data_IF_631743459414
#
_entry.id   IF_631743459414
#
_cell.length_a   1.000
_cell.length_b   1.000
_cell.length_c   1.000
_cell.angle_alpha   90.00
_cell.angle_beta   90.00
_cell.angle_gamma   90.00
#
_symmetry.space_group_name_H-M   'P 1'
#
loop_
_entity.id
_entity.type
_entity.pdbx_description
1 polymer ?
#
# COMPACT_ATOMS: atom_id res chain seq x y z
N UNK A 1 -22.68 0.08 6.86
CA UNK A 1 -21.45 0.40 7.31
C UNK A 1 -21.11 1.46 8.09
N UNK A 2 -20.95 1.90 9.40
CA UNK A 2 -20.65 2.87 9.95
C UNK A 2 -20.19 4.01 9.02
N UNK A 3 -20.43 4.87 8.77
CA UNK A 3 -19.50 6.21 8.01
C UNK A 3 -18.16 6.14 7.86
N UNK A 4 -17.66 6.21 9.14
CA UNK A 4 -15.89 6.12 9.17
C UNK A 4 -15.28 4.97 8.34
N UNK A 5 -15.96 3.82 8.33
CA UNK A 5 -15.20 2.68 8.03
C UNK A 5 -15.51 2.86 6.38
N UNK A 6 -16.69 3.18 6.09
CA UNK A 6 -16.81 3.39 4.57
C UNK A 6 -15.83 4.61 4.06
N UNK A 7 -15.81 5.48 5.11
CA UNK A 7 -14.32 6.58 4.29
C UNK A 7 -13.19 5.67 4.45
N UNK A 8 -12.68 4.65 5.43
CA UNK A 8 -11.95 4.06 4.90
C UNK A 8 -11.61 3.29 4.33
N UNK A 9 -12.35 2.45 3.80
CA UNK A 9 -12.49 1.41 2.53
C UNK A 9 -12.48 2.39 1.42
N UNK A 10 -12.72 3.53 1.39
CA UNK A 10 -13.13 4.37 0.08
C UNK A 10 -11.11 4.85 -0.15
N UNK A 11 -10.77 5.09 0.67
CA UNK A 11 -9.09 5.63 1.13
C UNK A 11 -8.18 4.38 0.92
N UNK A 12 -8.41 3.44 1.34
CA UNK A 12 -7.76 2.07 1.00
C UNK A 12 -7.91 1.63 -0.82
N UNK A 13 -9.58 1.78 -0.73
CA UNK A 13 -9.18 1.77 -2.62
C UNK A 13 -8.79 2.99 -3.38
N UNK A 14 -8.42 4.02 -2.66
CA UNK A 14 -7.48 4.72 -3.29
C UNK A 14 -5.99 4.42 -3.40
N UNK A 15 -5.52 3.99 -1.98
CA UNK A 15 -4.58 3.60 -1.92
C UNK A 15 -4.05 2.59 -2.81
N UNK A 16 -4.69 1.46 -3.07
CA UNK A 16 -4.84 0.55 -3.96
C UNK A 16 -4.45 0.91 -5.23
N UNK A 17 -5.43 1.70 -5.86
CA UNK A 17 -4.99 2.19 -7.42
C UNK A 17 -3.57 2.91 -7.31
N UNK A 18 -3.33 3.86 -6.39
CA UNK A 18 -2.19 5.21 -6.20
C UNK A 18 -1.25 4.08 -6.39
N UNK A 19 -1.05 3.11 -5.51
CA UNK A 19 -0.17 2.08 -5.02
C UNK A 19 0.29 1.15 -6.46
N UNK A 20 -0.83 1.11 -7.33
CA UNK A 20 -0.67 -0.28 -8.64
C UNK A 20 -0.23 0.90 -9.36
N UNK A 21 -0.63 2.01 -9.80
CA UNK A 21 -0.15 3.23 -11.06
C UNK A 21 1.62 3.23 -10.54
N UNK A 22 1.56 3.51 -9.34
CA UNK A 22 3.39 3.56 -8.81
C UNK A 22 4.17 2.86 -9.30
N UNK A 23 3.72 1.58 -9.21
CA UNK A 23 4.66 0.19 -9.50
C UNK A 23 4.64 -0.51 -10.49
N UNK A 24 3.25 -0.48 -11.25
CA UNK A 24 2.73 -0.36 -13.20
C UNK A 24 3.66 0.61 -13.68
N UNK A 25 3.70 1.76 -13.78
CA UNK A 25 4.16 2.84 -14.22
C UNK A 25 5.62 2.46 -14.45
N UNK A 26 6.07 2.12 -13.40
CA UNK A 26 7.54 2.59 -13.24
C UNK A 26 8.32 0.97 -13.92
N UNK A 27 8.07 -0.12 -13.99
CA UNK A 27 8.11 -1.20 -14.28
C UNK A 27 7.58 -1.31 -16.01
N UNK A 28 6.66 -0.55 -16.66
CA UNK A 28 6.38 -0.23 -18.19
C UNK A 28 7.58 0.90 -18.23
N UNK A 29 8.62 1.48 -17.81
CA UNK A 29 9.14 2.32 -18.05
C UNK A 29 10.19 2.16 -18.03
N UNK A 30 10.34 1.01 -17.44
CA UNK A 30 12.17 0.46 -16.94
C UNK A 30 12.99 1.34 -15.95
N UNK A 31 12.53 2.74 -15.17
CA UNK A 31 13.40 3.54 -15.03
C UNK A 31 12.60 4.08 -13.68
N UNK A 32 12.80 4.10 -12.21
CA UNK A 32 12.11 4.66 -11.56
C UNK A 32 12.70 6.16 -11.81
N UNK A 33 11.67 7.14 -11.79
CA UNK A 33 10.98 8.66 -12.20
C UNK A 33 10.79 8.94 -10.45
N UNK A 34 11.05 10.29 -10.68
CA UNK A 34 10.56 11.50 -9.19
C UNK A 34 9.02 10.87 -9.22
N UNK A 35 8.13 11.39 -10.40
CA UNK A 35 6.67 11.20 -10.20
C UNK A 35 6.17 9.55 -9.97
N UNK A 36 6.89 8.38 -9.76
CA UNK A 36 6.66 7.22 -9.53
C UNK A 36 6.54 7.44 -8.14
N UNK A 37 7.77 7.71 -7.15
CA UNK A 37 8.01 8.38 -6.12
C UNK A 37 6.96 9.13 -5.54
N UNK A 38 6.29 10.06 -6.04
CA UNK A 38 5.55 11.22 -5.84
C UNK A 38 3.88 10.38 -5.86
N UNK A 39 3.79 9.44 -6.38
CA UNK A 39 2.61 8.85 -6.51
C UNK A 39 3.03 7.34 -5.28
N UNK A 40 3.63 6.95 -5.52
CA UNK A 40 3.78 5.77 -4.19
C UNK A 40 3.61 6.59 -2.63
N UNK A 41 4.43 7.92 -2.86
CA UNK A 41 4.14 8.09 -1.36
C UNK A 41 2.69 8.73 -0.97
N UNK A 42 2.12 9.12 -2.33
CA UNK A 42 0.41 9.59 -1.66
C UNK A 42 -0.70 8.46 -1.55
N UNK A 43 0.38 6.78 -1.90
CA UNK A 43 -0.67 5.79 -1.86
C UNK A 43 -0.42 4.99 -0.32
N UNK A 44 1.11 5.29 -0.13
CA UNK A 44 1.82 4.94 1.64
C UNK A 44 0.43 5.99 2.79
N UNK A 45 0.65 7.35 2.30
CA UNK A 45 0.00 8.18 3.33
C UNK A 45 -1.47 7.94 3.43
N UNK A 46 -2.43 7.79 1.81
CA UNK A 46 -3.56 7.13 1.95
C UNK A 46 -3.75 5.94 2.18
N UNK A 47 -3.35 5.21 2.71
CA UNK A 47 -3.17 3.85 3.30
C UNK A 47 -3.19 3.51 4.83
N UNK A 48 -2.04 5.01 5.34
CA UNK A 48 -1.90 5.08 6.70
C UNK A 48 -2.78 5.68 7.39
N UNK A 49 -3.53 6.73 6.25
CA UNK A 49 -4.82 7.50 7.16
C UNK A 49 -6.03 6.53 7.40
N UNK A 50 -6.35 5.87 6.14
CA UNK A 50 -7.51 4.77 6.22
C UNK A 50 -6.78 4.30 7.34
N UNK A 51 -5.73 3.36 7.53
CA UNK A 51 -5.58 2.44 8.82
C UNK A 51 -5.73 3.57 10.22
N UNK A 52 -5.40 4.54 10.15
CA UNK A 52 -5.51 5.65 12.12
C UNK A 52 -6.94 5.54 12.10
N UNK A 53 -7.85 5.99 10.65
CA UNK A 53 -9.72 6.44 10.76
C UNK A 53 -9.94 4.86 11.71
N UNK A 54 -9.89 3.50 10.94
CA UNK A 54 -9.94 2.50 11.29
C UNK A 54 -9.89 1.94 12.61
N UNK A 55 -8.67 2.14 12.93
CA UNK A 55 -8.19 2.17 14.49
C UNK A 55 -8.71 3.44 15.38
N UNK A 56 -8.97 4.11 15.12
CA UNK A 56 -10.01 5.32 15.74
C UNK A 56 -11.42 5.08 16.15
N UNK A 57 -11.92 4.29 15.13
CA UNK A 57 -13.22 3.85 14.86
C UNK A 57 -13.30 2.46 15.86
N UNK A 58 -12.69 1.76 15.83
CA UNK A 58 -12.63 0.54 16.80
C UNK A 58 -12.70 0.99 17.82
N UNK A 59 -11.61 1.84 18.40
CA UNK A 59 -11.36 2.35 19.79
C UNK A 59 -9.97 1.46 20.41
N UNK A 60 -9.18 0.82 19.76
CA UNK A 60 -8.47 0.07 19.94
C UNK A 60 -7.43 -0.60 18.91
N UNK A 61 -6.42 -1.15 19.01
CA UNK A 61 -5.48 -2.04 17.74
C UNK A 61 -6.34 -3.27 18.41
N UNK A 62 -6.41 -4.03 17.12
CA UNK A 62 -6.80 -5.47 17.08
C UNK A 62 -6.30 -6.01 16.66
N UNK A 63 -5.77 -7.26 17.02
CA UNK A 63 -4.74 -8.34 16.23
C UNK A 63 -5.41 -9.28 15.53
N UNK A 64 -6.06 -9.29 14.77
CA UNK A 64 -7.08 -10.54 14.45
C UNK A 64 -6.17 -11.00 13.14
N UNK A 65 -6.39 -11.89 12.59
CA UNK A 65 -5.45 -12.36 10.90
C UNK A 65 -5.38 -11.41 10.35
N UNK A 66 -6.60 -11.32 9.69
CA UNK A 66 -6.41 -10.07 8.56
C UNK A 66 -5.70 -8.42 9.11
N UNK A 67 -5.62 -7.95 10.24
CA UNK A 67 -4.89 -6.84 11.11
C UNK A 67 -3.19 -7.14 10.66
N UNK A 68 -3.09 -8.34 11.31
CA UNK A 68 -1.46 -8.88 11.12
C UNK A 68 -1.19 -8.93 9.99
N UNK A 69 -1.76 -9.36 9.00
CA UNK A 69 -1.44 -9.21 7.31
C UNK A 69 -1.77 -7.70 6.77
N UNK A 70 -2.40 -6.95 7.07
CA UNK A 70 -2.60 -5.40 6.82
C UNK A 70 -1.36 -4.50 7.41
N UNK A 71 -1.25 -4.88 8.62
CA UNK A 71 -0.08 -4.01 9.64
C UNK A 71 1.35 -4.60 8.60
N UNK A 72 1.32 -6.13 8.47
CA UNK A 72 2.69 -6.39 7.51
C UNK A 72 2.61 -5.87 6.02
N UNK A 73 1.97 -5.96 5.54
CA UNK A 73 1.92 -4.95 4.07
C UNK A 73 1.97 -3.71 4.25
N UNK A 74 1.35 -3.10 4.96
CA UNK A 74 1.70 -1.39 5.09
C UNK A 74 3.29 -1.03 6.00
N UNK A 75 3.81 -2.01 6.71
CA UNK A 75 5.16 -1.75 7.18
C UNK A 75 5.90 -2.27 5.50
N UNK A 76 5.89 -3.44 4.74
CA UNK A 76 6.69 -3.66 4.07
C UNK A 76 6.36 -2.83 2.98
N UNK A 77 5.08 -2.17 2.36
CA UNK A 77 5.12 -1.22 1.46
C UNK A 77 5.83 0.15 1.60
N UNK A 78 6.06 0.59 3.20
CA UNK A 78 6.58 1.33 3.29
C UNK A 78 8.47 1.47 3.55
N UNK A 79 8.76 0.23 3.69
CA UNK A 79 10.32 -0.27 3.66
C UNK A 79 10.46 -0.50 2.22
N UNK A 80 9.87 -0.55 1.43
CA UNK A 80 9.95 -0.35 0.11
C UNK A 80 9.98 0.87 -0.56
N UNK A 81 8.75 1.80 -0.02
CA UNK A 81 8.98 3.57 -0.44
C UNK A 81 10.75 4.07 -0.46
N UNK A 82 10.54 3.38 1.07
CA UNK A 82 12.29 4.48 1.50
C UNK A 82 13.26 3.75 1.04
N UNK A 83 12.91 2.30 -0.47
CA UNK A 83 14.24 2.14 -1.02
C UNK A 83 13.96 2.69 -1.77
N UNK A 84 12.83 2.82 -2.67
CA UNK A 84 12.76 3.79 -3.76
C UNK A 84 13.60 4.82 -3.61
N UNK A 85 13.33 5.61 -2.63
CA UNK A 85 13.92 7.04 -2.74
C UNK A 85 15.36 6.83 -2.36
N UNK A 86 16.02 5.77 -1.68
CA UNK A 86 17.45 5.28 -2.38
C UNK A 86 17.74 5.01 -3.79
N UNK A 87 16.85 4.40 -4.17
CA UNK A 87 17.01 4.31 -5.75
C UNK A 87 16.79 5.21 -6.87
N UNK A 88 15.91 6.41 -6.15
CA UNK A 88 16.11 7.41 -6.66
C UNK A 88 17.19 8.47 -7.01
N UNK A 89 18.05 8.02 -5.37
CA UNK A 89 18.92 9.23 -5.17
C UNK A 89 20.61 8.24 -5.72
N UNK A 90 20.21 7.28 -6.28
CA UNK A 90 21.36 6.55 -6.88
C UNK A 90 21.17 6.33 -7.99
N UNK A 91 22.29 6.33 -9.50
CA UNK A 91 22.36 6.09 -9.95
C UNK A 91 22.88 4.07 -10.76
N UNK A 92 23.26 3.51 -9.91
CA UNK A 92 23.30 2.09 -9.77
C UNK A 92 21.95 1.46 -10.51
N UNK A 93 22.16 1.05 -11.52
CA UNK A 93 21.11 -0.11 -12.45
C UNK A 93 21.04 -1.30 -11.65
N UNK A 94 21.97 -1.71 -11.20
CA UNK A 94 21.67 -3.09 -10.66
C UNK A 94 20.80 -3.05 -9.00
N UNK A 95 20.52 -2.17 -8.76
CA UNK A 95 19.68 -1.97 -7.29
C UNK A 95 18.58 -1.35 -8.01
N UNK A 96 18.58 -0.21 -9.17
CA UNK A 96 17.37 -0.19 -9.88
C UNK A 96 16.38 -2.01 -10.30
N UNK A 97 17.17 -2.71 -10.87
CA UNK A 97 16.89 -4.13 -11.03
C UNK A 97 16.20 -5.10 -10.11
N UNK A 98 17.15 -4.88 -9.21
CA UNK A 98 16.30 -5.68 -7.99
C UNK A 98 15.03 -5.14 -7.41
N UNK A 99 14.91 -3.64 -7.66
CA UNK A 99 13.97 -3.44 -6.81
C UNK A 99 12.53 -2.82 -7.63
N UNK A 100 12.90 -3.38 -9.04
CA UNK A 100 11.83 -4.03 -10.36
C UNK A 100 11.29 -4.70 -9.73
N UNK A 101 11.93 -6.23 -9.37
CA UNK A 101 11.67 -7.38 -8.71
C UNK A 101 11.00 -7.44 -7.71
N UNK A 102 11.45 -6.36 -6.42
CA UNK A 102 10.95 -6.78 -5.63
C UNK A 102 9.53 -5.91 -5.27
N UNK A 103 9.39 -4.83 -5.98
CA UNK A 103 8.64 -3.94 -5.77
C UNK A 103 6.71 -5.31 -6.03
N UNK A 104 7.27 -5.76 -7.20
CA UNK A 104 5.86 -6.61 -7.51
C UNK A 104 5.38 -7.14 -6.35
N UNK A 105 6.49 -7.73 -6.11
CA UNK A 105 5.94 -9.21 -5.06
C UNK A 105 5.03 -8.36 -3.49
N UNK A 106 5.85 -7.22 -3.31
CA UNK A 106 5.32 -6.16 -1.99
C UNK A 106 4.20 -5.95 -2.29
N UNK A 107 3.94 -5.44 -3.75
CA UNK A 107 2.40 -4.47 -4.43
C UNK A 107 1.58 -6.27 -3.98
N UNK A 108 1.93 -7.23 -4.61
CA UNK A 108 1.01 -8.92 -4.46
C UNK A 108 0.94 -9.21 -3.21
N UNK A 109 1.49 -8.91 -2.55
CA UNK A 109 1.66 -8.45 -0.54
C UNK A 109 0.82 -8.15 -0.15
N UNK A 110 0.38 -7.15 -0.89
CA UNK A 110 -0.58 -5.51 -0.12
C UNK A 110 -2.01 -6.04 -0.86
N UNK A 111 -1.74 -5.92 -2.27
CA UNK A 111 -3.23 -6.71 -2.84
C UNK A 111 -3.62 -7.74 -1.96
N UNK A 112 -3.05 -8.85 -1.73
CA UNK A 112 -3.88 -9.60 -1.53
C UNK A 112 -4.23 -9.57 0.49
N UNK A 113 -3.73 -8.47 1.24
CA UNK A 113 -4.10 -7.81 2.12
C UNK A 113 -5.80 -6.91 1.98
N UNK A 114 -5.24 -6.30 1.01
CA UNK A 114 -6.58 -5.31 1.09
C UNK A 114 -7.90 -6.16 0.07
N UNK A 115 -7.45 -7.50 -0.52
CA UNK A 115 -8.49 -8.24 -1.10
C UNK A 115 -9.51 -8.94 0.25
N UNK A 116 -8.17 -9.20 1.38
CA UNK A 116 -8.94 -10.19 2.87
C UNK A 116 -10.10 -8.84 3.35
N UNK A 117 -9.58 -7.44 3.65
CA UNK A 117 -9.90 -6.95 4.32
C UNK A 117 -11.39 -6.45 3.72
N UNK A 118 -11.76 -6.42 2.39
CA UNK A 118 -12.52 -5.85 1.44
C UNK A 118 -13.86 -6.71 1.40
N UNK A 119 -13.20 -8.43 1.60
CA UNK A 119 -14.11 -9.41 1.76
C UNK A 119 -14.77 -9.61 2.75
N UNK A 120 -13.94 -9.42 4.28
CA UNK A 120 -14.68 -8.71 5.10
C UNK A 120 -15.46 -8.22 6.05
N UNK A 121 -15.08 -6.65 5.09
CA UNK A 121 -16.21 -5.81 5.03
C UNK A 121 -16.96 -6.13 4.32
N UNK A 122 -17.57 -6.66 3.47
CA UNK A 122 -18.39 -6.63 3.14
C UNK A 122 -19.44 -7.97 3.07
N UNK A 123 -18.89 -9.11 4.17
CA UNK A 123 -19.45 -10.17 4.32
C UNK A 123 -20.63 -9.49 5.54
N UNK A 124 -20.30 -8.19 6.11
CA UNK A 124 -20.81 -7.11 7.12
C UNK A 124 -21.99 -6.60 6.81
N UNK A 125 -22.23 -6.84 5.81
CA UNK A 125 -23.30 -5.42 4.94
C UNK A 125 -24.06 -6.21 4.47
N UNK A 126 -24.19 -7.48 3.85
CA UNK A 126 -25.23 -8.47 3.83
C UNK A 126 -25.40 -9.61 5.30
#
# INVERSE_FOLDING_TARGET
MPEALLNATILFSIALVLYTIAIWSERLSRQLKKWHVLVFFAGVVTDFIATGITIKFIGAIVFTPHALFGFAALILMLLHFLWALMVLADNNQQRANLFHRFGLFVWGVWLISYLTGFILGMNKLF
#
